data_IF_293823859320
#
_entry.id   IF_293823859320
#
_cell.length_a   1.000
_cell.length_b   1.000
_cell.length_c   1.000
_cell.angle_alpha   90.00
_cell.angle_beta   90.00
_cell.angle_gamma   90.00
#
_symmetry.space_group_name_H-M   'P 1'
#
loop_
_entity.id
_entity.type
_entity.pdbx_description
1 polymer ?
#
# COMPACT_ATOMS: atom_id res chain seq x y z
N UNK A 1 -16.94 15.72 -0.02
CA UNK A 1 -16.58 16.37 1.90
C UNK A 1 -15.41 17.60 1.07
N UNK A 2 -15.58 18.55 1.99
CA UNK A 2 -14.53 18.86 2.06
C UNK A 2 -13.25 18.05 2.71
N UNK A 3 -11.73 18.20 1.86
CA UNK A 3 -11.09 17.68 3.18
C UNK A 3 -10.74 18.35 4.41
N UNK A 4 -11.28 17.57 5.31
CA UNK A 4 -11.15 17.60 7.23
C UNK A 4 -9.06 18.01 6.84
N UNK A 5 -8.70 18.86 7.18
CA UNK A 5 -7.26 18.91 7.66
C UNK A 5 -7.68 18.87 9.09
N UNK A 6 -6.64 17.84 9.53
CA UNK A 6 -6.23 17.59 10.96
C UNK A 6 -4.68 18.34 11.71
N UNK A 7 -5.20 19.20 12.12
CA UNK A 7 -3.45 19.73 12.72
C UNK A 7 -2.97 18.78 13.82
N UNK A 8 -2.27 17.87 14.12
CA UNK A 8 -1.58 17.35 15.26
C UNK A 8 0.17 16.74 15.28
N UNK A 9 0.53 17.24 16.58
CA UNK A 9 1.94 17.00 16.81
C UNK A 9 2.35 15.90 16.67
N UNK A 10 1.29 15.02 16.97
CA UNK A 10 1.78 13.41 16.96
C UNK A 10 0.84 12.57 15.98
N UNK A 11 1.23 12.82 15.06
CA UNK A 11 0.32 12.25 13.96
C UNK A 11 0.01 10.56 14.34
N UNK A 12 1.35 9.91 14.31
CA UNK A 12 1.30 8.28 14.85
C UNK A 12 0.05 8.05 15.99
N UNK A 13 -0.12 8.81 17.24
CA UNK A 13 -0.55 8.34 18.03
C UNK A 13 -1.95 8.66 18.30
N UNK A 14 -2.06 9.55 17.71
CA UNK A 14 -3.76 10.11 16.93
C UNK A 14 -4.27 9.20 15.80
N UNK A 15 -3.66 8.57 14.89
CA UNK A 15 -3.96 7.80 13.82
C UNK A 15 -4.17 6.50 14.78
N UNK A 16 -3.76 5.79 16.03
CA UNK A 16 -3.70 4.70 16.29
C UNK A 16 -4.89 4.95 17.38
N UNK A 17 -5.51 5.88 17.99
CA UNK A 17 -6.43 6.27 18.30
C UNK A 17 -7.94 6.31 17.74
N UNK A 18 -7.76 6.79 16.46
CA UNK A 18 -8.25 6.64 15.67
C UNK A 18 -9.15 5.19 14.99
N UNK A 19 -8.08 4.95 14.62
CA UNK A 19 -8.36 2.95 14.35
C UNK A 19 -8.43 1.90 15.79
N UNK A 20 -7.87 2.45 16.77
CA UNK A 20 -8.49 1.63 17.99
C UNK A 20 -9.64 1.50 18.03
N UNK A 21 -10.50 2.69 17.62
CA UNK A 21 -12.00 2.36 17.75
C UNK A 21 -12.66 1.47 17.49
N UNK A 22 -11.92 0.64 16.28
CA UNK A 22 -12.47 -0.59 16.02
C UNK A 22 -12.20 -2.11 16.37
N UNK A 23 -11.55 -1.93 17.33
CA UNK A 23 -11.38 -2.71 18.95
C UNK A 23 -12.62 -3.07 19.26
N UNK A 24 -13.41 -1.92 19.34
CA UNK A 24 -14.44 -2.22 19.73
C UNK A 24 -15.86 -3.12 19.46
N UNK A 25 -16.26 -3.67 19.98
CA UNK A 25 -18.08 -4.11 18.63
C UNK A 25 -18.80 -3.52 18.68
N UNK A 26 -19.18 -3.04 19.52
CA UNK A 26 -20.03 -2.04 19.00
C UNK A 26 -20.14 -0.83 18.13
N UNK A 27 -18.89 -0.72 18.50
CA UNK A 27 -18.10 0.73 16.95
C UNK A 27 -17.76 0.23 15.27
N UNK A 28 -17.52 -1.23 15.36
CA UNK A 28 -17.53 -1.98 14.27
C UNK A 28 -19.20 -2.45 13.98
N UNK A 29 -19.78 -2.59 14.17
CA UNK A 29 -21.37 -3.21 14.17
C UNK A 29 -22.19 -1.56 13.71
N UNK A 30 -21.84 -0.72 14.13
CA UNK A 30 -22.13 1.16 14.17
C UNK A 30 -21.83 1.36 13.22
N UNK A 31 -20.94 0.86 12.57
CA UNK A 31 -20.00 1.31 10.90
C UNK A 31 -20.47 0.83 9.93
N UNK A 32 -20.93 -0.62 10.46
CA UNK A 32 -21.41 -1.60 9.51
C UNK A 32 -22.60 -1.13 9.02
N UNK A 33 -23.37 -0.80 9.87
CA UNK A 33 -25.11 -0.34 10.07
C UNK A 33 -24.71 1.06 8.93
N UNK A 34 -24.13 1.94 9.56
CA UNK A 34 -23.87 3.11 8.57
C UNK A 34 -23.75 3.29 7.08
N UNK A 35 -23.31 2.20 7.01
CA UNK A 35 -22.45 1.89 5.83
C UNK A 35 -23.44 0.83 4.41
N UNK A 36 -24.13 0.46 5.21
CA UNK A 36 -25.37 -0.45 4.92
C UNK A 36 -24.60 -1.67 4.56
N UNK A 37 -23.85 -2.35 5.23
CA UNK A 37 -22.73 -3.70 5.01
C UNK A 37 -23.08 -4.34 6.01
N UNK A 38 -22.97 -6.08 5.84
CA UNK A 38 -23.79 -7.23 6.30
C UNK A 38 -22.93 -7.61 7.75
N UNK A 39 -23.73 -7.25 9.06
CA UNK A 39 -23.01 -7.86 10.06
C UNK A 39 -22.85 -9.29 10.38
N UNK A 40 -21.56 -9.87 10.24
CA UNK A 40 -21.53 -11.17 10.33
C UNK A 40 -20.19 -11.00 11.42
N UNK A 41 -20.66 -11.85 12.38
CA UNK A 41 -19.68 -12.35 13.48
C UNK A 41 -18.20 -12.54 13.20
N UNK A 42 -18.15 -13.16 12.46
CA UNK A 42 -16.76 -13.73 11.65
C UNK A 42 -16.04 -12.56 11.48
N UNK A 43 -17.20 -11.85 10.58
CA UNK A 43 -16.52 -10.48 10.22
C UNK A 43 -16.16 -9.48 10.91
N UNK A 44 -16.69 -9.00 12.12
CA UNK A 44 -16.71 -8.47 13.53
C UNK A 44 -15.55 -8.80 13.80
N UNK A 45 -15.20 -10.28 14.15
CA UNK A 45 -14.53 -10.46 15.25
C UNK A 45 -13.31 -10.44 14.30
N UNK A 46 -12.93 -10.89 13.24
CA UNK A 46 -11.49 -10.28 11.96
C UNK A 46 -11.33 -9.03 12.18
N UNK A 47 -11.74 -7.74 11.80
CA UNK A 47 -11.94 -6.68 11.69
C UNK A 47 -11.07 -6.32 13.84
N UNK A 48 -11.41 -6.83 14.49
CA UNK A 48 -11.14 -6.10 15.74
C UNK A 48 -10.26 -6.90 16.37
N UNK A 49 -9.98 -8.12 15.55
CA UNK A 49 -8.87 -9.70 15.98
C UNK A 49 -7.52 -8.43 15.43
N UNK A 50 -7.87 -8.14 14.30
CA UNK A 50 -7.01 -7.22 13.29
C UNK A 50 -6.63 -5.78 13.92
N UNK A 51 -7.15 -5.25 13.93
CA UNK A 51 -6.57 -3.73 14.47
C UNK A 51 -5.74 -4.09 16.11
N UNK A 52 -6.16 -4.74 16.69
CA UNK A 52 -5.93 -5.63 18.16
C UNK A 52 -4.41 -5.79 17.81
N UNK A 53 -3.82 -7.05 17.14
CA UNK A 53 -2.92 -7.60 16.66
C UNK A 53 -2.16 -6.42 15.77
N UNK A 54 -2.29 -5.77 14.59
CA UNK A 54 -1.65 -5.38 14.30
C UNK A 54 -0.91 -4.00 15.22
N UNK A 55 -1.72 -2.96 16.37
CA UNK A 55 -1.06 -2.19 17.10
C UNK A 55 -0.06 -3.00 17.84
N UNK A 56 -0.60 -4.16 18.09
CA UNK A 56 0.59 -4.79 19.25
C UNK A 56 1.39 -5.19 18.65
N UNK A 57 1.90 -5.58 17.35
CA UNK A 57 3.06 -5.78 16.42
C UNK A 57 3.81 -4.77 16.21
N UNK A 58 3.14 -3.42 16.03
CA UNK A 58 3.80 -2.09 15.43
C UNK A 58 4.38 -1.32 16.92
N UNK A 59 4.03 -1.85 17.93
CA UNK A 59 4.51 -1.42 19.14
C UNK A 59 5.61 -2.36 19.14
N UNK A 60 5.58 -3.44 19.46
CA UNK A 60 6.69 -4.33 19.44
C UNK A 60 7.64 -4.49 18.69
N UNK A 61 7.35 -4.04 17.28
CA UNK A 61 8.94 -3.99 16.36
C UNK A 61 9.78 -2.44 16.37
N UNK A 62 9.23 -1.46 17.45
CA UNK A 62 9.86 -0.31 17.83
C UNK A 62 11.03 -0.91 19.02
N UNK A 63 10.49 -1.66 19.57
CA UNK A 63 11.26 -2.04 20.88
C UNK A 63 12.22 -3.39 20.51
N UNK A 64 11.85 -4.26 19.60
CA UNK A 64 12.65 -5.41 19.26
C UNK A 64 13.68 -5.14 18.73
N UNK A 65 14.77 -6.03 18.44
CA UNK A 65 16.11 -5.61 17.99
C UNK A 65 15.60 -5.18 16.43
N UNK A 66 17.08 -4.97 15.17
CA UNK A 66 16.90 -5.26 14.01
C UNK A 66 16.25 -6.38 13.02
N UNK A 67 16.61 -7.47 13.66
CA UNK A 67 16.49 -8.82 13.48
C UNK A 67 14.87 -9.21 13.33
N UNK A 68 14.62 -8.72 13.94
CA UNK A 68 13.05 -9.14 14.36
C UNK A 68 12.12 -8.23 14.19
N UNK A 69 12.44 -6.72 14.10
CA UNK A 69 11.49 -5.60 13.64
C UNK A 69 10.87 -5.67 12.36
N UNK A 70 11.90 -6.35 11.53
CA UNK A 70 10.86 -6.21 10.10
C UNK A 70 10.04 -7.51 9.94
N UNK A 71 10.19 -8.31 10.53
CA UNK A 71 9.08 -9.31 10.71
C UNK A 71 8.10 -8.79 11.50
N UNK A 72 7.72 -8.27 12.42
CA UNK A 72 6.56 -7.99 13.50
C UNK A 72 6.07 -6.40 12.53
N UNK A 73 6.71 -5.74 11.75
CA UNK A 73 6.23 -4.90 10.86
C UNK A 73 5.54 -5.19 9.89
N UNK A 74 5.88 -6.45 8.84
CA UNK A 74 5.56 -7.16 7.91
C UNK A 74 3.91 -7.64 8.47
N UNK A 75 3.38 -8.27 9.51
CA UNK A 75 2.81 -8.87 10.65
C UNK A 75 1.88 -8.02 10.77
N UNK A 76 2.21 -6.47 11.53
CA UNK A 76 1.52 -5.98 12.08
C UNK A 76 0.73 -5.05 10.45
N UNK A 77 1.58 -5.11 9.27
CA UNK A 77 0.79 -4.28 8.26
C UNK A 77 -0.16 -4.61 7.53
N UNK A 78 0.01 -6.75 7.78
CA UNK A 78 -0.72 -7.33 6.92
C UNK A 78 -2.25 -7.79 7.98
N UNK A 79 -2.01 -7.64 8.80
CA UNK A 79 -3.39 -7.57 10.15
C UNK A 79 -3.51 -6.19 9.89
N UNK A 80 -3.30 -4.97 9.66
CA UNK A 80 -3.77 -3.70 9.61
C UNK A 80 -4.34 -3.69 8.02
N UNK A 81 -3.93 -3.97 7.45
CA UNK A 81 -4.41 -4.31 6.03
C UNK A 81 -6.16 -5.23 6.06
N UNK A 82 -5.72 -6.22 6.66
CA UNK A 82 -7.11 -7.03 6.73
C UNK A 82 -7.75 -6.72 7.45
N UNK A 83 -7.64 -5.79 8.27
CA UNK A 83 -8.48 -5.39 9.02
C UNK A 83 -9.20 -3.99 8.68
N UNK A 84 -8.66 -3.14 8.08
CA UNK A 84 -9.01 -2.46 6.99
C UNK A 84 -9.77 -2.31 5.96
N UNK A 85 -9.35 -3.56 5.02
CA UNK A 85 -10.41 -4.15 3.86
C UNK A 85 -11.47 -4.87 4.32
N UNK A 86 -11.40 -5.75 5.84
CA UNK A 86 -12.74 -6.26 6.20
C UNK A 86 -13.76 -5.24 6.56
N UNK A 87 -13.27 -3.80 7.48
CA UNK A 87 -13.76 -2.95 7.60
C UNK A 87 -14.84 -1.96 6.38
N UNK A 88 -13.88 -1.82 5.48
CA UNK A 88 -14.08 -0.83 4.43
C UNK A 88 -15.40 -2.22 3.59
N UNK A 89 -15.30 -2.91 3.03
CA UNK A 89 -15.95 -4.24 2.32
C UNK A 89 -17.57 -4.45 3.55
N UNK A 90 -17.15 -4.92 4.96
CA UNK A 90 -17.95 -5.99 5.23
C UNK A 90 -17.56 -7.03 5.16
N UNK A 91 -16.78 -7.61 4.92
CA UNK A 91 -16.42 -8.88 4.89
C UNK A 91 -15.28 -9.59 5.48
N UNK A 92 -15.11 -10.67 5.53
CA UNK A 92 -13.74 -11.56 5.47
C UNK A 92 -13.29 -12.13 4.69
N UNK A 93 -12.14 -11.47 4.00
CA UNK A 93 -11.55 -11.90 2.64
C UNK A 93 -10.85 -13.41 2.80
N UNK A 94 -11.23 -14.39 2.17
CA UNK A 94 -10.58 -15.91 1.81
C UNK A 94 -9.46 -15.40 1.14
N UNK A 95 -8.57 -16.02 1.87
CA UNK A 95 -7.17 -16.17 2.10
C UNK A 95 -6.42 -17.21 2.21
N UNK A 96 -5.71 -18.02 1.24
CA UNK A 96 -5.24 -19.17 1.44
C UNK A 96 -3.27 -19.13 1.81
N UNK A 97 -3.05 -18.11 0.58
CA UNK A 97 -1.76 -17.60 1.41
C UNK A 97 -1.13 -16.38 1.25
N UNK A 98 0.33 -16.06 1.28
CA UNK A 98 0.43 -14.54 1.02
C UNK A 98 0.01 -13.77 -0.66
N UNK A 99 -0.05 -14.80 -1.45
CA UNK A 99 -0.13 -14.09 -2.89
C UNK A 99 1.03 -13.87 -3.88
N UNK A 100 2.34 -14.25 -3.16
CA UNK A 100 3.80 -13.82 -3.84
C UNK A 100 4.76 -14.99 -3.62
N UNK A 101 5.74 -15.44 -4.20
CA UNK A 101 7.02 -16.01 -4.01
C UNK A 101 7.72 -15.19 -4.50
N UNK A 102 9.05 -15.63 -3.67
CA UNK A 102 10.19 -14.80 -4.28
C UNK A 102 11.14 -15.93 -4.67
N UNK A 103 11.87 -15.61 -5.61
CA UNK A 103 12.84 -16.62 -6.23
C UNK A 103 14.12 -16.07 -6.08
N UNK A 104 14.76 -17.27 -4.87
CA UNK A 104 15.90 -16.39 -4.67
C UNK A 104 17.48 -16.90 -5.44
N UNK A 105 16.99 -18.02 -6.12
CA UNK A 105 18.31 -18.22 -7.52
C UNK A 105 18.05 -17.25 -8.37
N UNK A 106 17.69 -15.77 -8.20
CA UNK A 106 17.96 -14.71 -9.62
C UNK A 106 18.16 -13.59 -8.65
N UNK A 107 18.96 -14.18 -7.46
CA UNK A 107 19.97 -13.18 -6.40
C UNK A 107 21.41 -13.28 -7.05
N UNK A 108 22.21 -12.31 -7.07
CA UNK A 108 23.65 -12.64 -7.52
C UNK A 108 24.28 -12.10 -6.04
N UNK A 109 23.79 -10.09 -6.62
CA UNK A 109 25.04 -9.18 -5.38
C UNK A 109 23.74 -8.89 -4.64
N UNK A 110 22.75 -8.47 -4.72
CA UNK A 110 21.86 -8.01 -3.47
C UNK A 110 20.34 -8.39 -3.71
N UNK A 111 20.18 -8.49 -2.47
CA UNK A 111 18.55 -9.04 -2.04
C UNK A 111 17.57 -8.88 -3.05
N UNK A 112 17.77 -7.50 -3.29
CA UNK A 112 16.70 -7.33 -4.33
C UNK A 112 16.31 -7.45 -5.72
N UNK A 113 17.35 -7.81 -6.34
CA UNK A 113 17.73 -8.67 -7.49
C UNK A 113 17.04 -9.93 -7.28
N UNK A 114 16.11 -10.44 -6.13
CA UNK A 114 15.51 -11.76 -6.15
C UNK A 114 14.14 -11.24 -7.13
N UNK A 115 13.89 -12.08 -7.60
CA UNK A 115 12.38 -12.07 -8.40
C UNK A 115 11.37 -12.68 -7.71
N UNK A 116 10.29 -11.77 -8.04
CA UNK A 116 9.35 -12.03 -7.48
C UNK A 116 7.65 -12.24 -8.32
N UNK A 117 7.37 -13.35 -7.93
CA UNK A 117 6.13 -13.65 -9.10
C UNK A 117 4.69 -13.76 -7.86
N UNK A 118 3.50 -13.60 -8.63
CA UNK A 118 2.42 -13.63 -8.24
C UNK A 118 1.58 -14.77 -8.58
N UNK A 119 1.40 -15.96 -7.25
CA UNK A 119 1.25 -17.46 -7.34
C UNK A 119 -0.48 -17.76 -7.52
N UNK A 120 -1.20 -16.41 -6.69
CA UNK A 120 -2.60 -17.12 -7.14
C UNK A 120 -3.50 -15.61 -6.97
N UNK A 121 -4.18 -16.01 -8.22
CA UNK A 121 -5.31 -14.78 -8.78
C UNK A 121 -6.83 -14.46 -7.57
N UNK A 122 -7.04 -16.36 -6.97
CA UNK A 122 -8.43 -16.43 -6.68
C UNK A 122 -8.06 -16.56 -5.08
N UNK A 123 -7.38 -16.22 -4.50
CA UNK A 123 -7.33 -16.69 -2.89
C UNK A 123 -5.89 -16.20 -2.35
N UNK A 124 -5.07 -15.73 -3.14
CA UNK A 124 -3.88 -15.10 -2.51
C UNK A 124 -4.12 -13.63 -1.82
N UNK A 125 -3.29 -13.33 -0.91
CA UNK A 125 -3.54 -12.24 0.29
C UNK A 125 -3.72 -10.91 -1.06
N UNK A 126 -2.70 -10.94 -1.60
CA UNK A 126 -2.25 -9.62 -2.52
C UNK A 126 -3.49 -9.54 -2.93
N UNK A 127 -4.40 -10.36 -4.27
CA UNK A 127 -5.04 -10.33 -5.29
C UNK A 127 -6.64 -9.97 -4.29
N UNK A 128 -6.51 -10.65 -2.75
CA UNK A 128 -7.72 -10.36 -2.63
C UNK A 128 -8.27 -8.97 -1.72
N UNK A 129 -6.21 -8.29 -1.40
CA UNK A 129 -6.70 -7.05 -0.95
C UNK A 129 -7.63 -6.13 -2.36
N UNK A 130 -6.09 -6.03 -3.16
CA UNK A 130 -6.53 -5.67 -4.39
C UNK A 130 -8.14 -5.53 -4.77
N UNK A 131 -8.66 -6.58 -4.91
CA UNK A 131 -10.26 -6.63 -5.46
C UNK A 131 -10.83 -5.58 -4.17
N UNK A 132 -10.54 -5.54 -3.51
CA UNK A 132 -11.33 -4.65 -2.33
C UNK A 132 -11.03 -2.96 -2.22
N UNK A 133 -9.78 -2.88 -2.82
CA UNK A 133 -9.49 -1.16 -3.11
C UNK A 133 -10.06 -1.21 -4.45
N UNK A 134 -10.36 -2.12 -5.69
CA UNK A 134 -11.02 -1.64 -6.69
C UNK A 134 -10.25 -2.21 -7.72
N UNK A 135 -9.12 -2.88 -7.87
CA UNK A 135 -8.10 -3.61 -8.52
C UNK A 135 -8.40 -4.99 -8.51
N UNK A 136 -8.82 -5.08 -10.01
CA UNK A 136 -9.15 -6.60 -10.15
C UNK A 136 -8.37 -7.19 -11.72
N UNK A 137 -6.92 -7.15 -11.53
CA UNK A 137 -6.63 -7.46 -12.79
C UNK A 137 -5.71 -8.66 -12.21
N UNK A 138 -5.84 -9.21 -12.96
CA UNK A 138 -5.19 -10.65 -13.18
C UNK A 138 -3.51 -10.39 -12.52
N UNK A 139 -2.88 -10.54 -11.66
CA UNK A 139 -1.09 -9.69 -11.87
C UNK A 139 -0.48 -10.99 -12.31
N UNK A 140 -0.94 -12.37 -11.89
CA UNK A 140 -0.38 -13.61 -12.26
C UNK A 140 0.22 -13.68 -13.77
N UNK A 141 -0.65 -13.13 -14.83
CA UNK A 141 -0.55 -12.90 -15.96
C UNK A 141 0.69 -11.78 -16.58
N UNK A 142 1.06 -11.07 -15.31
CA UNK A 142 2.27 -10.00 -15.70
C UNK A 142 3.60 -10.34 -15.55
N UNK A 143 4.12 -12.20 -15.11
CA UNK A 143 5.08 -12.52 -15.29
C UNK A 143 6.06 -12.47 -13.86
N UNK A 144 7.56 -12.32 -13.94
CA UNK A 144 8.26 -12.08 -12.76
C UNK A 144 8.84 -10.67 -12.75
N UNK A 145 8.39 -9.99 -11.76
CA UNK A 145 9.14 -8.68 -11.35
C UNK A 145 10.46 -8.81 -10.63
N UNK A 146 10.91 -7.58 -10.02
CA UNK A 146 11.81 -7.58 -9.55
C UNK A 146 11.59 -6.99 -8.09
N UNK A 147 11.98 -7.56 -7.29
CA UNK A 147 12.31 -6.59 -5.52
C UNK A 147 12.45 -5.46 -5.58
N UNK A 148 13.39 -4.85 -6.62
CA UNK A 148 14.11 -3.59 -6.91
C UNK A 148 13.04 -2.68 -7.15
N UNK A 149 12.36 -3.43 -8.72
CA UNK A 149 10.98 -2.67 -8.66
C UNK A 149 10.07 -2.21 -7.84
N UNK A 150 9.52 -3.06 -7.08
CA UNK A 150 8.75 -2.54 -5.40
C UNK A 150 9.17 -1.23 -4.89
N UNK A 151 10.87 -1.78 -4.40
CA UNK A 151 11.33 -0.37 -3.95
C UNK A 151 11.43 0.77 -4.44
N UNK A 152 11.62 0.62 -5.82
CA UNK A 152 11.76 2.01 -6.46
C UNK A 152 10.64 2.72 -6.83
N UNK A 153 9.28 1.79 -6.20
CA UNK A 153 8.14 2.72 -6.48
C UNK A 153 7.68 3.14 -4.91
N UNK A 154 8.28 3.01 -3.96
CA UNK A 154 8.50 3.72 -2.24
C UNK A 154 9.24 5.16 -2.40
N UNK A 155 8.19 6.03 -2.35
CA UNK A 155 8.39 7.65 -2.32
C UNK A 155 9.28 8.16 -1.44
N UNK A 156 8.73 7.63 -0.04
CA UNK A 156 9.84 7.77 1.06
C UNK A 156 11.35 7.46 1.22
N UNK A 157 11.24 6.22 0.32
CA UNK A 157 12.82 5.23 0.62
C UNK A 157 13.60 6.11 -0.87
N UNK A 158 13.12 6.54 -1.84
CA UNK A 158 13.59 6.62 -2.52
C UNK A 158 15.46 7.24 -3.00
N UNK A 159 15.68 8.45 -1.90
CA UNK A 159 16.83 8.22 -2.12
C UNK A 159 17.73 7.37 -1.53
N UNK A 160 17.36 6.62 -0.51
CA UNK A 160 17.59 5.32 0.04
C UNK A 160 17.69 3.98 -1.14
N UNK A 161 16.97 4.14 -2.05
CA UNK A 161 17.18 3.16 -2.87
C UNK A 161 17.83 3.74 -3.60
N UNK A 162 18.12 4.97 -4.18
CA UNK A 162 18.92 5.20 -5.36
C UNK A 162 20.63 5.16 -5.02
N UNK A 163 21.13 5.68 -3.92
CA UNK A 163 22.11 5.37 -2.92
C UNK A 163 22.78 4.12 -3.10
N UNK A 164 21.43 2.77 -2.42
CA UNK A 164 22.06 1.83 -2.33
C UNK A 164 22.75 1.26 -3.33
N UNK A 165 21.67 0.94 -4.70
CA UNK A 165 21.50 0.90 -5.46
C UNK A 165 22.36 1.00 -6.67
N UNK A 166 22.80 2.21 -6.37
CA UNK A 166 23.59 3.31 -7.47
C UNK A 166 22.76 3.43 -8.85
N UNK A 167 21.50 3.65 -8.35
CA UNK A 167 20.89 3.84 -9.74
C UNK A 167 20.92 5.41 -9.66
N UNK A 168 20.35 6.28 -10.68
CA UNK A 168 20.15 7.43 -10.72
C UNK A 168 19.10 8.14 -11.11
N UNK A 169 18.11 6.94 -11.34
CA UNK A 169 16.15 6.77 -11.34
C UNK A 169 15.39 6.00 -10.57
N UNK A 170 15.09 6.19 -10.19
CA UNK A 170 13.96 5.36 -9.65
C UNK A 170 12.35 5.33 -10.38
N UNK A 171 11.11 4.50 -9.83
CA UNK A 171 10.02 5.10 -10.43
C UNK A 171 8.86 5.35 -10.19
N UNK A 172 9.30 6.82 -9.21
CA UNK A 172 8.35 7.92 -8.62
C UNK A 172 9.05 8.82 -9.25
N UNK A 173 8.17 10.15 -9.32
CA UNK A 173 8.03 11.38 -10.46
C UNK A 173 7.60 12.10 -9.06
N UNK A 174 8.18 13.11 -8.60
CA UNK A 174 8.16 14.32 -8.11
C UNK A 174 7.08 15.09 -9.14
N UNK A 175 5.89 15.50 -8.15
CA UNK A 175 4.63 16.55 -8.93
C UNK A 175 4.47 17.32 -7.78
N UNK A 176 4.51 18.86 -8.70
CA UNK A 176 3.53 20.04 -7.63
C UNK A 176 2.77 20.60 -8.57
N UNK A 177 1.82 20.94 -7.67
CA UNK A 177 0.50 21.52 -7.67
C UNK A 177 0.11 23.21 -7.97
N UNK A 178 -0.15 23.61 -8.64
CA UNK A 178 -0.23 24.97 -8.74
C UNK A 178 -1.44 25.58 -9.66
N UNK A 179 -2.30 25.93 -8.26
CA UNK A 179 -3.87 27.06 -8.53
C UNK A 179 -3.31 27.83 -9.65
N UNK A 180 -3.37 28.05 -10.49
CA UNK A 180 -3.96 29.36 -11.40
C UNK A 180 -5.04 30.17 -11.63
N UNK A 181 -4.80 31.31 -12.32
CA UNK A 181 -6.41 31.87 -12.49
C UNK A 181 -7.62 31.26 -13.40
N UNK A 182 -6.71 30.28 -14.59
CA UNK A 182 -7.53 29.17 -15.21
C UNK A 182 -7.96 27.81 -14.68
N UNK A 183 -7.02 27.50 -13.56
CA UNK A 183 -7.29 26.38 -12.94
C UNK A 183 -6.32 25.77 -12.31
N UNK A 184 -6.19 24.06 -12.04
CA UNK A 184 -5.33 23.61 -11.53
C UNK A 184 -4.27 22.90 -12.64
N UNK A 185 -2.85 23.30 -12.33
CA UNK A 185 -1.89 23.14 -13.17
C UNK A 185 -0.89 21.79 -12.27
N UNK A 186 -0.75 21.00 -12.84
CA UNK A 186 0.27 19.74 -12.38
C UNK A 186 1.34 19.84 -13.29
N UNK A 187 2.92 20.03 -12.52
CA UNK A 187 4.50 20.14 -13.12
C UNK A 187 4.40 18.70 -12.59
N UNK A 188 5.67 17.92 -13.53
CA UNK A 188 6.08 16.95 -13.55
C UNK A 188 7.57 16.93 -13.50
N UNK A 189 8.33 16.45 -12.79
CA UNK A 189 10.09 16.87 -13.18
C UNK A 189 10.84 15.25 -13.10
N UNK A 190 11.42 15.21 -14.31
CA UNK A 190 11.49 14.61 -15.01
C UNK A 190 13.48 14.75 -15.56
N UNK A 191 14.09 13.71 -15.56
CA UNK A 191 15.59 13.45 -16.42
C UNK A 191 14.84 13.37 -17.62
N UNK A 192 15.58 14.44 -18.60
CA UNK A 192 15.53 14.94 -20.18
C UNK A 192 15.52 12.76 -20.80
N UNK A 193 16.38 12.07 -20.07
CA UNK A 193 16.50 10.54 -20.61
C UNK A 193 15.02 9.44 -20.45
N UNK A 194 14.36 10.29 -19.82
CA UNK A 194 13.10 9.48 -19.42
C UNK A 194 11.84 10.31 -19.82
N UNK A 195 12.10 11.12 -20.30
CA UNK A 195 11.06 12.47 -20.68
C UNK A 195 10.15 11.49 -21.58
N UNK A 196 11.25 11.12 -22.64
CA UNK A 196 9.74 11.01 -23.89
C UNK A 196 8.99 9.33 -23.54
N UNK A 197 9.47 8.37 -22.45
CA UNK A 197 9.09 7.49 -22.11
C UNK A 197 8.00 8.04 -20.90
N UNK A 198 7.67 9.20 -20.33
CA UNK A 198 6.93 9.53 -19.26
C UNK A 198 5.79 10.16 -20.52
N UNK A 199 6.10 10.54 -21.10
CA UNK A 199 5.40 11.33 -22.24
C UNK A 199 4.58 10.27 -23.03
N UNK A 200 5.20 9.58 -23.11
CA UNK A 200 4.42 8.17 -24.38
C UNK A 200 2.94 7.57 -23.20
N UNK A 201 3.37 7.41 -21.75
CA UNK A 201 2.65 6.79 -20.97
C UNK A 201 1.50 7.91 -20.50
N UNK A 202 1.97 8.99 -20.67
CA UNK A 202 1.02 10.34 -20.20
C UNK A 202 -0.03 10.35 -21.57
N UNK A 203 0.40 10.20 -22.84
CA UNK A 203 -0.47 10.04 -24.04
C UNK A 203 -1.68 9.23 -23.75
N UNK A 204 -1.42 8.03 -22.58
CA UNK A 204 -2.56 7.04 -22.79
C UNK A 204 -3.68 7.36 -21.60
N UNK A 205 -3.50 9.05 -20.91
CA UNK A 205 -3.94 9.06 -19.76
C UNK A 205 -5.31 9.93 -20.25
N UNK A 206 -6.33 9.53 -19.90
CA UNK A 206 -7.89 10.59 -20.44
C UNK A 206 -7.23 11.88 -20.18
N UNK A 207 -7.98 12.32 -20.56
CA UNK A 207 -8.18 13.73 -20.72
C UNK A 207 -6.86 14.93 -20.06
N UNK A 208 -5.78 14.13 -20.39
CA UNK A 208 -4.25 14.97 -20.16
C UNK A 208 -3.77 15.62 -21.05
N UNK A 209 -4.07 17.09 -20.50
CA UNK A 209 -3.48 17.99 -21.26
C UNK A 209 -2.26 18.87 -21.41
N UNK A 210 -1.30 18.66 -22.49
CA UNK A 210 0.31 18.83 -22.22
C UNK A 210 0.36 20.32 -22.51
N UNK A 211 0.88 20.97 -21.49
CA UNK A 211 0.83 22.50 -21.56
C UNK A 211 3.20 22.61 -21.44
N UNK A 212 3.55 23.12 -22.64
CA UNK A 212 5.08 22.89 -22.81
C UNK A 212 5.61 24.79 -22.44
#
# INVERSE_FOLDING_TARGET
MPNKQIFTENPENDLWQELMQFSYKANVERYLEEHNLVKSEDTINTIIGSFLQANEYFKASKTVNLQISPLLLYYGSTNLLLGLCSLKKGIRPEIKNHGMATLHTTIDNYISEASVRFNDYNFGGIHQFAKIIGFDKDLTKYGEWKMQEFLSAIVEIDRDYKKCYEKEIGNTLLLDLYNTSTGLIEKIYAKKEIMESILNVLNNVEDFKKII
#
